data_IF_586332328819
#
_entry.id   IF_586332328819
#
_cell.length_a   1.000
_cell.length_b   1.000
_cell.length_c   1.000
_cell.angle_alpha   90.00
_cell.angle_beta   90.00
_cell.angle_gamma   90.00
#
_symmetry.space_group_name_H-M   'P 1'
#
loop_
_entity.id
_entity.type
_entity.pdbx_description
1 polymer ?
#
# COMPACT_ATOMS: atom_id res chain seq x y z
N UNK A 1 -9.56 3.21 -7.28
CA UNK A 1 -10.80 2.23 -8.34
C UNK A 1 -11.26 1.08 -7.72
N UNK A 2 -12.43 0.98 -8.09
CA UNK A 2 -13.58 -0.13 -7.55
C UNK A 2 -12.85 -1.11 -8.28
N UNK A 3 -13.08 -2.93 -7.36
CA UNK A 3 -12.64 -3.70 -7.82
C UNK A 3 -13.72 -5.03 -8.32
N UNK A 4 -14.95 -4.05 -8.63
CA UNK A 4 -15.99 -5.27 -9.37
C UNK A 4 -16.38 -4.97 -10.48
N UNK A 5 -16.53 -3.78 -10.44
CA UNK A 5 -17.09 -2.73 -12.46
C UNK A 5 -15.55 -2.16 -13.11
N UNK A 6 -14.21 -2.32 -12.18
CA UNK A 6 -13.10 -1.69 -12.64
C UNK A 6 -12.91 -0.03 -12.82
N UNK A 7 -14.52 0.79 -12.05
CA UNK A 7 -14.48 2.07 -12.03
C UNK A 7 -13.39 2.74 -11.74
N UNK A 8 -12.96 3.50 -12.36
CA UNK A 8 -11.41 4.87 -11.60
C UNK A 8 -12.68 5.58 -10.93
N UNK A 9 -12.44 5.86 -9.56
CA UNK A 9 -13.27 6.89 -8.58
C UNK A 9 -12.40 7.67 -8.28
N UNK A 10 -11.06 7.60 -8.15
CA UNK A 10 -10.21 8.80 -7.98
C UNK A 10 -8.98 8.84 -8.90
N UNK A 11 -8.12 9.73 -9.21
CA UNK A 11 -7.02 10.17 -10.18
C UNK A 11 -6.26 11.06 -9.59
N UNK A 12 -4.77 11.08 -9.43
CA UNK A 12 -4.17 11.72 -9.19
C UNK A 12 -2.97 12.25 -9.88
N UNK A 13 -2.52 13.43 -9.75
CA UNK A 13 -1.36 13.32 -10.16
C UNK A 13 0.17 14.14 -9.26
N UNK A 14 1.16 13.47 -9.88
CA UNK A 14 2.43 13.63 -8.62
C UNK A 14 3.68 14.19 -9.31
N UNK A 15 5.01 15.04 -9.21
CA UNK A 15 5.82 14.94 -9.67
C UNK A 15 6.34 13.76 -9.54
N UNK A 16 7.49 13.58 -10.28
CA UNK A 16 8.42 12.03 -10.56
C UNK A 16 9.01 11.98 -9.00
N UNK A 17 9.21 13.08 -8.13
CA UNK A 17 9.95 12.96 -6.73
C UNK A 17 8.76 12.94 -5.57
N UNK A 18 7.69 12.89 -5.67
CA UNK A 18 7.08 12.79 -4.77
C UNK A 18 6.68 11.04 -4.72
N UNK A 19 6.52 10.43 -3.09
CA UNK A 19 5.91 9.08 -3.29
C UNK A 19 4.92 8.75 -3.15
N UNK A 20 4.16 7.98 -4.31
CA UNK A 20 3.24 7.20 -4.42
C UNK A 20 2.53 7.27 -2.85
N UNK A 21 3.14 7.34 -1.78
CA UNK A 21 2.44 7.04 -0.48
C UNK A 21 2.01 8.30 0.10
N UNK A 22 2.91 9.06 0.05
CA UNK A 22 2.84 10.44 0.33
C UNK A 22 1.54 11.18 0.56
N UNK A 23 0.21 11.38 -0.39
CA UNK A 23 -0.57 11.68 -0.49
C UNK A 23 -1.85 10.59 -0.11
N UNK A 24 -1.72 9.42 0.34
CA UNK A 24 -2.39 8.41 0.42
C UNK A 24 -3.74 8.84 1.52
N UNK A 25 -3.79 9.39 2.88
CA UNK A 25 -4.45 10.11 3.79
C UNK A 25 -5.89 11.06 2.84
N UNK A 26 -5.02 11.94 1.86
CA UNK A 26 -5.55 12.96 1.37
C UNK A 26 -6.75 12.34 0.57
N UNK A 27 -5.94 11.42 -0.46
CA UNK A 27 -6.67 10.34 -1.19
C UNK A 27 -7.72 9.33 -0.91
N UNK A 28 -7.74 8.92 0.37
CA UNK A 28 -8.56 8.20 1.12
C UNK A 28 -9.97 8.69 1.40
N UNK A 29 -9.58 9.68 1.74
CA UNK A 29 -10.53 11.14 1.90
C UNK A 29 -11.50 11.62 0.80
N UNK A 30 -10.72 11.77 -0.41
CA UNK A 30 -11.51 12.35 -1.51
C UNK A 30 -12.20 11.09 -2.07
N UNK A 31 -12.05 9.88 -1.79
CA UNK A 31 -12.37 8.47 -1.95
C UNK A 31 -13.78 8.16 -1.24
N UNK A 32 -13.41 8.44 -0.22
CA UNK A 32 -14.66 8.03 1.11
C UNK A 32 -15.76 9.26 0.64
N UNK A 33 -15.13 10.67 0.25
CA UNK A 33 -16.17 11.82 0.08
C UNK A 33 -17.33 11.74 -1.59
N UNK A 34 -16.21 10.61 -2.75
CA UNK A 34 -16.82 10.67 -3.99
C UNK A 34 -17.99 9.62 -3.25
N UNK A 35 -17.74 8.50 -2.56
CA UNK A 35 -18.47 7.34 -2.41
C UNK A 35 -19.91 7.36 -1.34
N UNK A 36 -19.24 8.60 -0.64
CA UNK A 36 -20.63 8.34 0.55
C UNK A 36 -20.43 7.43 1.73
N UNK A 37 -19.32 6.68 1.56
CA UNK A 37 -18.63 5.45 2.94
C UNK A 37 -17.22 5.24 2.54
N UNK A 38 -16.97 4.36 3.64
CA UNK A 38 -15.42 4.02 3.86
C UNK A 38 -15.03 2.80 3.08
N UNK A 39 -14.35 2.46 2.34
CA UNK A 39 -13.72 1.22 1.53
C UNK A 39 -13.57 0.11 3.08
N UNK A 40 -14.43 -0.84 2.63
CA UNK A 40 -14.07 -1.95 3.80
C UNK A 40 -12.08 -2.62 3.21
N UNK A 41 -11.88 -2.63 2.77
CA UNK A 41 -10.82 -3.18 2.04
C UNK A 41 -10.07 -2.26 1.31
N UNK A 42 -8.78 -2.07 1.29
CA UNK A 42 -7.92 -1.62 0.29
C UNK A 42 -6.68 -2.33 -0.45
N UNK A 43 -6.75 -2.46 -1.35
CA UNK A 43 -5.76 -2.99 -2.18
C UNK A 43 -4.43 -2.71 -2.62
N UNK A 44 -3.37 -2.16 -2.61
CA UNK A 44 -2.22 -1.74 -3.41
C UNK A 44 -0.77 -2.38 -3.56
N UNK A 45 0.33 -1.63 -4.58
CA UNK A 45 1.49 -2.36 -4.50
C UNK A 45 2.08 -2.15 -3.44
N UNK A 46 3.36 -2.97 -3.24
CA UNK A 46 4.06 -2.72 -2.31
C UNK A 46 4.72 -1.02 -2.23
N UNK A 47 4.86 -0.44 -3.49
CA UNK A 47 4.92 1.24 -3.17
C UNK A 47 4.41 1.79 -2.26
N UNK A 48 3.36 1.11 -1.66
CA UNK A 48 2.64 2.12 -0.51
C UNK A 48 2.77 1.43 0.65
N UNK A 49 3.69 0.38 0.88
CA UNK A 49 3.68 -0.77 2.03
C UNK A 49 4.51 0.35 2.79
N UNK A 50 4.39 1.47 2.81
CA UNK A 50 4.93 2.49 4.33
C UNK A 50 4.00 2.37 5.46
N UNK A 51 4.49 2.44 6.57
CA UNK A 51 4.34 2.57 7.79
C UNK A 51 2.58 3.86 8.53
N UNK A 52 3.49 4.90 7.53
CA UNK A 52 2.42 5.78 7.40
C UNK A 52 1.07 5.71 7.24
N UNK A 53 1.23 4.97 5.87
CA UNK A 53 -0.04 4.58 4.82
C UNK A 53 -1.08 3.40 5.85
N UNK A 54 -0.11 2.17 6.48
CA UNK A 54 -1.01 1.30 7.08
C UNK A 54 -1.65 2.26 8.33
N UNK A 55 -1.07 3.01 8.99
CA UNK A 55 -1.93 3.94 10.25
C UNK A 55 -3.01 4.65 9.84
N UNK A 56 -2.92 5.07 8.52
CA UNK A 56 -3.91 5.82 8.32
C UNK A 56 -5.04 5.48 7.75
N UNK A 57 -4.96 3.80 7.64
CA UNK A 57 -6.02 3.01 7.27
C UNK A 57 -6.20 2.64 7.99
N UNK A 58 -6.10 2.25 9.26
CA UNK A 58 -6.30 1.48 10.82
C UNK A 58 -7.27 2.75 11.65
N UNK A 59 -6.81 4.36 11.04
CA UNK A 59 -7.36 5.08 11.78
C UNK A 59 -8.70 5.74 10.88
N UNK A 60 -9.39 4.77 10.44
CA UNK A 60 -9.86 5.04 9.06
C UNK A 60 -10.71 3.65 9.33
N UNK A 61 -10.68 2.71 9.85
CA UNK A 61 -10.67 1.11 10.44
C UNK A 61 -11.40 0.64 8.25
N UNK A 62 -10.43 0.64 7.69
CA UNK A 62 -9.80 0.17 6.63
C UNK A 62 -8.72 -0.97 6.92
N UNK A 63 -9.57 -2.09 6.24
CA UNK A 63 -8.26 -3.79 6.11
C UNK A 63 -7.10 -3.30 5.28
N UNK A 64 -6.08 -3.08 5.40
CA UNK A 64 -5.01 -3.09 3.92
C UNK A 64 -4.59 -4.31 3.59
N UNK A 65 -4.67 -4.49 2.29
CA UNK A 65 -4.32 -5.81 1.32
C UNK A 65 -3.37 -5.47 0.70
N UNK A 66 -2.38 -4.94 1.58
CA UNK A 66 -1.02 -4.22 0.47
C UNK A 66 0.10 -5.29 1.45
N UNK A 67 1.21 -5.70 0.54
CA UNK A 67 2.77 -6.53 0.73
C UNK A 67 3.19 -4.89 1.50
N UNK A 68 4.04 -5.02 2.51
CA UNK A 68 4.95 -4.71 3.49
C UNK A 68 6.18 -4.27 2.64
N UNK A 69 6.93 -2.97 2.38
CA UNK A 69 8.25 -3.01 1.66
C UNK A 69 9.03 -4.11 1.98
N UNK A 70 9.74 -4.48 1.37
CA UNK A 70 11.10 -5.92 1.74
C UNK A 70 12.07 -3.96 2.97
N UNK A 71 12.11 -4.71 3.66
CA UNK A 71 13.45 -4.55 4.36
C UNK A 71 14.80 -4.51 3.67
N UNK A 72 15.24 -3.80 2.78
CA UNK A 72 16.74 -3.62 1.92
C UNK A 72 17.45 -3.31 2.94
N UNK A 73 18.68 -3.92 2.89
CA UNK A 73 20.14 -3.06 3.24
C UNK A 73 20.26 -2.21 2.06
N UNK A 74 20.91 -0.99 2.89
CA UNK A 74 21.18 0.14 2.34
C UNK A 74 22.58 -0.35 1.60
N UNK A 75 22.75 -0.01 0.53
CA UNK A 75 24.11 -0.07 0.24
C UNK A 75 25.16 0.32 0.89
N UNK A 76 26.56 -0.62 0.99
CA UNK A 76 27.37 0.11 2.20
C UNK A 76 26.56 0.01 3.98
N UNK A 77 25.95 -0.66 4.19
CA UNK A 77 25.41 -0.55 5.89
C UNK A 77 25.93 -1.92 5.87
N UNK A 78 26.27 -1.66 7.27
CA UNK A 78 26.89 -2.71 8.19
C UNK A 78 25.75 -3.36 9.19
N UNK A 79 25.78 -4.07 9.67
CA UNK A 79 24.99 -4.79 10.80
C UNK A 79 23.33 -5.28 10.46
N UNK A 80 22.88 -5.75 11.71
CA UNK A 80 21.16 -6.19 11.28
C UNK A 80 20.53 -5.59 10.77
N UNK A 81 19.54 -5.91 9.63
CA UNK A 81 18.25 -5.29 9.84
C UNK A 81 17.74 -4.90 10.77
N UNK A 82 15.97 -4.05 10.72
CA UNK A 82 15.38 -4.14 11.90
C UNK A 82 14.51 -5.19 12.07
N UNK A 83 14.21 -5.86 11.22
CA UNK A 83 13.27 -7.59 11.16
C UNK A 83 14.00 -8.59 12.17
N UNK A 84 15.39 -8.36 12.25
CA UNK A 84 16.05 -9.49 12.76
C UNK A 84 15.29 -9.19 14.32
N UNK A 85 15.20 -7.24 14.95
CA UNK A 85 14.77 -7.04 16.53
C UNK A 85 13.01 -7.45 16.23
N UNK A 86 12.74 -7.47 17.64
CA UNK A 86 11.27 -7.28 18.39
C UNK A 86 11.31 -6.33 19.45
N UNK A 87 10.25 -5.51 18.66
CA UNK A 87 9.85 -3.97 19.34
C UNK A 87 8.49 -4.88 19.90
N UNK A 88 8.29 -4.81 21.53
CA UNK A 88 7.40 -4.44 22.21
C UNK A 88 6.92 -3.44 22.87
N UNK A 89 5.51 -3.06 22.28
CA UNK A 89 4.93 -2.00 21.87
C UNK A 89 4.45 -1.42 23.98
N UNK A 90 3.92 -2.10 24.67
CA UNK A 90 3.74 -2.85 25.74
C UNK A 90 4.43 -2.51 26.74
N UNK A 91 5.73 -3.05 27.20
CA UNK A 91 6.91 -2.72 27.60
C UNK A 91 8.06 -1.79 27.04
N UNK A 92 7.67 -1.03 25.97
CA UNK A 92 8.15 -0.07 25.11
C UNK A 92 9.72 -0.49 25.40
N UNK A 93 10.02 -1.79 24.76
CA UNK A 93 11.50 -2.22 24.82
C UNK A 93 11.65 -3.21 23.17
N UNK A 94 12.88 -2.77 22.51
CA UNK A 94 13.51 -3.61 21.51
C UNK A 94 14.04 -5.21 22.11
N UNK A 95 13.74 -6.59 21.66
CA UNK A 95 14.55 -7.09 22.08
C UNK A 95 15.48 -7.59 21.26
N UNK A 96 17.17 -8.03 20.89
CA UNK A 96 17.94 -8.28 19.93
C UNK A 96 17.37 -10.12 19.81
N UNK A 97 18.68 -10.55 18.85
CA UNK A 97 18.35 -11.96 17.90
C UNK A 97 18.82 -12.90 19.53
N UNK A 98 19.30 -12.18 20.46
CA UNK A 98 19.96 -12.75 21.54
C UNK A 98 19.41 -12.59 22.53
N UNK A 99 17.94 -11.88 21.99
CA UNK A 99 17.02 -11.82 23.68
C UNK A 99 17.39 -11.04 24.57
N UNK A 100 18.47 -10.24 24.37
CA UNK A 100 18.80 -8.85 25.18
C UNK A 100 18.07 -7.54 25.09
N UNK A 101 17.38 -7.14 26.06
CA UNK A 101 16.83 -5.75 25.83
C UNK A 101 17.47 -4.67 25.45
N UNK A 102 16.88 -4.07 24.88
CA UNK A 102 17.39 -2.33 24.23
C UNK A 102 16.38 -1.49 24.96
N UNK A 103 16.86 -0.30 25.60
CA UNK A 103 15.79 0.80 26.03
C UNK A 103 15.59 1.80 25.40
N UNK A 104 14.57 2.99 25.69
CA UNK A 104 14.86 3.99 25.15
C UNK A 104 16.08 4.61 25.48
N UNK A 105 16.65 5.91 24.59
CA UNK A 105 17.61 6.38 24.99
C UNK A 105 17.55 7.87 24.92
N UNK A 106 17.35 7.95 23.16
CA UNK A 106 17.11 9.48 22.84
C UNK A 106 15.66 9.44 21.92
N UNK A 107 15.41 10.45 22.35
CA UNK A 107 13.75 11.31 20.99
C UNK A 107 14.18 11.64 19.86
N UNK A 108 13.28 11.78 18.89
CA UNK A 108 14.08 12.07 17.54
C UNK A 108 12.22 12.53 16.99
N UNK A 109 12.40 13.43 16.34
CA UNK A 109 10.82 14.01 15.33
C UNK A 109 10.34 12.83 14.89
N UNK A 110 10.59 11.74 14.53
CA UNK A 110 10.47 10.53 13.78
C UNK A 110 10.23 9.34 15.06
N UNK A 111 10.50 9.57 16.02
CA UNK A 111 10.47 8.39 16.62
C UNK A 111 11.68 8.54 17.97
N UNK A 112 11.88 7.30 17.89
CA UNK A 112 12.92 6.98 19.30
C UNK A 112 13.90 5.99 19.10
N UNK A 113 15.50 6.37 19.47
CA UNK A 113 16.45 5.75 19.82
C UNK A 113 16.33 4.76 20.71
N UNK A 114 16.68 3.22 20.38
CA UNK A 114 16.63 2.39 21.30
C UNK A 114 18.31 1.54 21.14
N UNK A 115 18.55 1.75 22.76
CA UNK A 115 20.15 0.95 23.14
C UNK A 115 20.36 -0.03 23.83
N UNK A 116 20.92 -1.36 23.03
CA UNK A 116 21.59 -2.00 24.18
C UNK A 116 22.87 -1.58 25.07
N UNK A 117 22.98 -2.40 26.35
CA UNK A 117 24.00 -1.90 27.13
C UNK A 117 25.02 -2.27 26.05
N UNK A 118 26.19 -1.65 26.76
CA UNK A 118 27.48 -1.83 26.15
C UNK A 118 28.04 -2.66 26.55
N UNK A 119 28.01 -3.14 27.68
CA UNK A 119 28.24 -4.64 28.34
C UNK A 119 27.49 -6.04 27.56
N UNK A 120 26.53 -5.85 27.21
CA UNK A 120 25.88 -6.91 26.92
C UNK A 120 26.23 -6.99 25.24
N UNK A 121 26.76 -5.87 24.35
CA UNK A 121 27.14 -6.27 23.27
C UNK A 121 28.82 -6.16 23.17
N UNK A 122 29.61 -6.32 23.75
CA UNK A 122 31.09 -6.49 24.33
C UNK A 122 31.18 -8.02 23.76
N UNK A 123 30.87 -8.62 24.65
CA UNK A 123 30.88 -10.48 24.42
C UNK A 123 29.65 -11.13 23.69
N UNK A 124 28.91 -10.52 22.82
CA UNK A 124 27.88 -10.94 22.26
C UNK A 124 28.95 -11.67 20.34
N UNK A 125 28.90 -12.48 20.43
CA UNK A 125 28.99 -13.43 19.33
C UNK A 125 28.59 -13.00 18.58
N UNK A 126 27.30 -12.44 18.14
CA UNK A 126 26.94 -11.78 17.26
C UNK A 126 27.02 -10.42 16.80
N UNK A 127 28.06 -9.67 17.47
CA UNK A 127 28.46 -8.17 17.69
C UNK A 127 29.19 -8.09 16.38
N UNK A 128 29.85 -8.58 15.76
CA UNK A 128 30.73 -8.17 14.39
C UNK A 128 29.87 -7.98 13.35
N UNK A 129 28.37 -8.97 13.19
CA UNK A 129 27.55 -8.76 12.38
C UNK A 129 26.27 -8.24 12.54
N UNK A 130 26.12 -7.58 13.64
CA UNK A 130 24.85 -6.58 14.31
C UNK A 130 25.13 -5.35 14.55
N UNK A 131 26.32 -5.10 14.99
CA UNK A 131 26.44 -4.31 15.06
C UNK A 131 27.69 -3.04 14.03
N UNK A 132 26.95 -1.76 13.51
CA UNK A 132 27.93 -1.19 12.66
C UNK A 132 28.68 -0.66 12.15
N UNK A 133 29.90 -0.94 11.69
CA UNK A 133 30.81 -0.09 11.80
C UNK A 133 32.09 -0.12 12.98
N UNK A 134 32.66 0.88 13.25
CA UNK A 134 32.98 0.92 14.98
C UNK A 134 32.31 1.68 16.19
N UNK A 135 30.63 1.39 16.35
CA UNK A 135 30.10 1.90 17.10
C UNK A 135 30.30 0.29 18.17
N UNK A 136 30.13 1.31 19.49
CA UNK A 136 30.08 0.21 20.78
C UNK A 136 29.07 -0.53 20.94
N UNK A 137 27.99 -0.14 20.75
CA UNK A 137 27.05 -1.06 20.56
C UNK A 137 25.57 -0.76 19.77
N UNK A 138 25.11 -1.75 19.62
CA UNK A 138 23.49 -1.63 18.69
C UNK A 138 22.49 -0.40 18.98
N UNK A 139 22.65 -0.02 17.98
CA UNK A 139 21.01 1.02 18.20
C UNK A 139 20.10 0.71 17.23
N UNK A 140 19.11 1.16 17.43
CA UNK A 140 17.60 0.70 16.54
C UNK A 140 17.28 2.07 17.09
N UNK A 141 16.15 2.45 15.64
CA UNK A 141 15.31 3.27 15.79
C UNK A 141 14.00 2.59 15.62
N UNK A 142 13.11 3.01 16.52
CA UNK A 142 11.55 3.12 16.65
C UNK A 142 10.92 4.03 15.79
N UNK A 143 10.28 4.31 14.90
CA UNK A 143 9.32 5.17 14.43
C UNK A 143 7.86 4.94 15.37
N UNK A 144 7.29 6.76 15.20
CA UNK A 144 6.02 6.16 15.46
C UNK A 144 4.73 5.18 14.26
N UNK A 145 5.22 4.64 13.18
CA UNK A 145 4.59 4.18 12.56
C UNK A 145 4.92 2.52 12.65
N UNK A 146 5.76 2.32 13.51
CA UNK A 146 6.71 0.84 13.24
C UNK A 146 5.72 0.17 13.72
N UNK A 147 4.24 0.22 14.68
CA UNK A 147 3.59 -0.40 15.36
C UNK A 147 2.49 -1.17 14.15
N UNK A 148 2.38 -0.03 13.10
CA UNK A 148 1.52 -0.22 12.33
C UNK A 148 2.20 -1.66 11.24
N UNK A 149 3.32 -0.95 10.85
CA UNK A 149 4.58 -1.55 10.06
C UNK A 149 4.05 -3.28 10.50
N UNK A 150 4.62 -3.36 11.63
CA UNK A 150 4.72 -4.27 12.14
C UNK A 150 3.14 -5.29 12.46
N UNK A 151 1.89 -4.76 12.62
CA UNK A 151 0.77 -5.35 12.31
C UNK A 151 0.46 -5.94 10.91
N UNK A 152 0.59 -4.64 10.20
CA UNK A 152 0.81 -5.16 8.93
C UNK A 152 1.49 -6.46 8.25
N UNK A 153 2.45 -6.69 8.67
CA UNK A 153 3.89 -7.42 8.40
C UNK A 153 3.02 -9.05 9.08
N UNK A 154 2.46 -9.08 10.05
CA UNK A 154 1.96 -10.20 10.93
C UNK A 154 0.51 -10.74 9.77
N UNK A 155 -0.21 -9.49 9.50
CA UNK A 155 -1.74 -9.87 8.53
C UNK A 155 -0.99 -10.13 7.15
N UNK A 156 0.31 -9.69 6.91
CA UNK A 156 0.67 -10.39 5.30
C UNK A 156 0.76 -11.80 5.69
N UNK A 157 1.59 -12.69 6.68
CA UNK A 157 1.81 -13.26 7.11
C UNK A 157 0.41 -14.64 6.98
N UNK A 158 -0.47 -14.23 7.35
CA UNK A 158 -1.77 -14.37 7.82
C UNK A 158 -2.74 -14.21 6.76
N UNK A 159 -2.13 -13.84 5.48
CA UNK A 159 -2.97 -13.47 4.05
C UNK A 159 -3.72 -15.53 3.92
N UNK A 160 -5.04 -15.17 4.28
CA UNK A 160 -6.08 -16.38 3.52
C UNK A 160 -5.75 -16.85 1.99
N UNK A 161 -6.47 -17.73 1.42
CA UNK A 161 -6.47 -17.85 -0.07
C UNK A 161 -7.69 -16.96 -0.16
N UNK A 162 -8.29 -16.35 0.52
CA UNK A 162 -9.49 -15.26 -0.10
C UNK A 162 -8.80 -13.94 -0.03
N UNK A 163 -7.70 -13.57 0.79
CA UNK A 163 -6.94 -12.25 0.77
C UNK A 163 -6.14 -12.43 -0.21
N UNK A 164 -5.29 -13.40 -0.38
CA UNK A 164 -4.58 -13.58 -1.81
C UNK A 164 -5.55 -13.30 -2.93
N UNK A 165 -6.84 -13.73 -3.78
CA UNK A 165 -7.46 -13.77 -4.57
C UNK A 165 -7.77 -11.91 -4.78
N UNK A 166 -8.15 -11.52 -3.41
CA UNK A 166 -8.73 -9.80 -3.71
C UNK A 166 -7.12 -9.32 -4.03
N UNK A 167 -6.05 -9.47 -3.66
CA UNK A 167 -4.89 -8.80 -4.24
C UNK A 167 -4.47 -8.97 -5.49
N UNK A 168 -4.92 -10.20 -5.70
CA UNK A 168 -4.22 -10.85 -7.33
C UNK A 168 -4.73 -9.96 -8.66
N UNK A 169 -6.53 -9.83 -8.22
CA UNK A 169 -7.95 -9.02 -8.72
C UNK A 169 -7.67 -7.93 -9.57
N UNK A 170 -7.42 -6.82 -8.57
CA UNK A 170 -7.67 -5.65 -8.70
C UNK A 170 -6.12 -5.14 -9.97
N UNK A 171 -4.99 -6.70 -9.64
CA UNK A 171 -3.44 -6.23 -10.46
C UNK A 171 -4.34 -6.35 -12.05
N UNK A 172 -4.96 -7.06 -12.41
CA UNK A 172 -5.70 -7.13 -13.98
C UNK A 172 -5.68 -5.75 -14.11
N UNK A 173 -6.77 -5.49 -13.26
CA UNK A 173 -8.06 -4.59 -13.75
C UNK A 173 -7.43 -3.17 -13.38
N UNK A 174 -6.18 -3.03 -12.48
CA UNK A 174 -5.62 -1.52 -12.12
C UNK A 174 -4.68 -1.10 -13.44
N UNK A 175 -3.59 -2.38 -13.52
CA UNK A 175 -2.84 -2.41 -15.22
C UNK A 175 -3.58 -2.35 -16.17
N UNK A 176 -4.23 -2.86 -16.43
CA UNK A 176 -5.06 -2.76 -17.49
C UNK A 176 -5.82 -1.53 -17.29
N UNK A 177 -5.93 -0.73 -16.42
CA UNK A 177 -6.85 0.91 -16.74
C UNK A 177 -5.17 1.27 -17.39
N UNK A 178 -4.06 1.60 -16.58
CA UNK A 178 -3.11 1.88 -16.58
C UNK A 178 -2.19 1.83 -18.23
N UNK A 179 -2.51 0.30 -18.69
CA UNK A 179 -2.55 0.03 -20.01
C UNK A 179 -3.40 1.19 -20.97
N UNK A 180 -4.59 0.48 -20.75
CA UNK A 180 -5.43 1.44 -21.95
C UNK A 180 -5.72 3.31 -21.71
N UNK A 181 -4.89 3.23 -20.50
CA UNK A 181 -5.16 4.77 -20.64
C UNK A 181 -3.47 5.31 -21.55
N UNK A 182 -2.44 4.63 -21.25
CA UNK A 182 -1.30 5.04 -22.16
C UNK A 182 -1.87 4.50 -23.70
N UNK A 183 -2.06 3.25 -23.79
CA UNK A 183 -1.80 2.79 -25.42
C UNK A 183 -3.16 3.29 -26.21
N UNK A 184 -4.53 3.66 -25.50
CA UNK A 184 -5.76 3.87 -26.44
C UNK A 184 -6.14 5.39 -26.00
N UNK A 185 -5.97 6.03 -24.64
CA UNK A 185 -6.18 6.99 -24.55
C UNK A 185 -5.32 8.55 -24.45
N UNK A 186 -4.00 8.09 -24.83
CA UNK A 186 -2.96 9.21 -25.14
C UNK A 186 -2.34 9.73 -23.40
N UNK A 187 -1.95 8.92 -22.17
CA UNK A 187 -2.15 9.00 -20.99
C UNK A 187 -0.47 8.55 -20.80
N UNK A 188 0.32 8.34 -22.18
CA UNK A 188 1.69 8.12 -21.91
C UNK A 188 1.94 9.32 -22.52
N UNK A 189 1.99 10.32 -23.23
CA UNK A 189 2.58 11.89 -23.18
C UNK A 189 1.61 12.66 -22.65
N UNK A 190 2.09 13.40 -21.60
CA UNK A 190 1.76 14.96 -21.50
C UNK A 190 1.28 15.86 -22.59
N UNK A 191 -0.06 16.40 -23.04
CA UNK A 191 -0.27 16.94 -24.03
C UNK A 191 0.00 18.46 -23.91
N UNK A 192 0.31 18.66 -22.64
CA UNK A 192 0.54 20.06 -22.39
C UNK A 192 1.11 19.83 -20.98
N UNK A 193 2.35 21.17 -20.73
CA UNK A 193 2.83 20.52 -20.17
C UNK A 193 1.69 21.92 -18.30
N UNK A 194 2.51 21.29 -17.04
CA UNK A 194 2.43 21.48 -15.83
C UNK A 194 1.62 20.49 -15.48
N UNK A 195 1.18 20.43 -13.91
CA UNK A 195 0.29 19.21 -13.67
C UNK A 195 -0.66 19.51 -13.55
N UNK A 196 -1.69 20.50 -13.60
CA UNK A 196 -2.61 21.13 -13.38
C UNK A 196 -3.60 20.36 -15.19
N UNK A 197 -2.84 20.43 -16.31
CA UNK A 197 -3.05 20.15 -17.31
C UNK A 197 -2.71 18.67 -17.37
N UNK A 198 -2.07 18.77 -16.87
CA UNK A 198 -1.90 16.93 -16.77
C UNK A 198 -2.68 15.93 -15.66
N UNK A 199 -3.62 16.49 -14.99
CA UNK A 199 -4.75 15.81 -13.86
C UNK A 199 -5.44 16.30 -14.97
N UNK A 200 -5.84 17.18 -16.09
CA UNK A 200 -7.10 17.21 -16.79
C UNK A 200 -7.57 16.46 -17.65
N UNK A 201 -6.21 16.16 -18.17
CA UNK A 201 -5.77 14.82 -19.46
C UNK A 201 -6.27 13.38 -18.81
N UNK A 202 -6.00 13.55 -17.53
CA UNK A 202 -6.10 12.23 -16.48
C UNK A 202 -7.60 11.91 -15.85
N UNK A 203 -7.89 13.01 -15.98
CA UNK A 203 -9.74 13.03 -15.39
C UNK A 203 -10.37 12.61 -16.52
N UNK A 204 -10.09 13.08 -17.48
CA UNK A 204 -10.58 13.32 -18.83
C UNK A 204 -10.70 11.61 -19.58
N UNK A 205 -9.37 11.34 -19.27
CA UNK A 205 -8.85 9.87 -19.89
C UNK A 205 -9.62 8.75 -18.48
N UNK A 206 -9.67 9.34 -17.35
CA UNK A 206 -10.56 7.93 -16.42
C UNK A 206 -12.30 8.02 -16.59
N UNK A 207 -12.65 9.32 -17.10
CA UNK A 207 -14.18 9.31 -18.02
C UNK A 207 -14.27 8.71 -18.91
N UNK A 208 -13.32 8.88 -20.15
CA UNK A 208 -13.69 8.00 -20.99
C UNK A 208 -13.51 6.89 -21.18
N UNK A 209 -12.84 5.89 -19.98
CA UNK A 209 -12.44 4.57 -19.65
C UNK A 209 -14.14 4.16 -18.89
N UNK A 210 -14.26 4.71 -17.86
CA UNK A 210 -15.95 5.18 -17.09
C UNK A 210 -17.00 4.71 -18.08
N UNK A 211 -17.37 5.45 -18.86
CA UNK A 211 -18.19 5.64 -19.91
C UNK A 211 -18.42 4.15 -21.03
N UNK A 212 -16.90 3.79 -21.13
CA UNK A 212 -16.71 2.58 -22.11
C UNK A 212 -17.30 1.62 -21.25
N UNK A 213 -17.10 1.51 -20.10
CA UNK A 213 -17.37 0.13 -19.48
C UNK A 213 -19.03 0.23 -18.75
N UNK A 214 -19.57 1.09 -18.43
CA UNK A 214 -21.08 1.83 -18.59
C UNK A 214 -21.96 1.24 -19.56
N UNK A 215 -21.15 1.52 -20.97
CA UNK A 215 -22.04 1.50 -22.02
C UNK A 215 -21.58 -0.50 -22.08
N UNK A 216 -20.46 -0.89 -21.72
CA UNK A 216 -20.51 -2.38 -22.34
C UNK A 216 -21.32 -2.94 -20.95
N UNK A 217 -21.22 -2.46 -19.61
CA UNK A 217 -22.33 -3.27 -19.07
C UNK A 217 -24.00 -2.70 -19.16
N UNK A 218 -24.10 -1.87 -19.96
CA UNK A 218 -25.54 -1.18 -20.35
C UNK A 218 -26.22 -2.34 -21.53
N UNK A 219 -25.69 -2.32 -22.21
CA UNK A 219 -25.38 -3.56 -23.72
C UNK A 219 -25.72 -4.81 -23.16
N UNK A 220 -24.53 -5.55 -22.49
CA UNK A 220 -24.89 -7.08 -21.68
C UNK A 220 -26.35 -6.38 -20.98
N UNK A 221 -26.68 -5.67 -20.35
CA UNK A 221 -27.89 -6.09 -19.68
C UNK A 221 -29.19 -5.92 -20.65
N UNK A 222 -29.21 -5.10 -21.70
CA UNK A 222 -29.98 -5.33 -22.93
C UNK A 222 -30.32 -6.34 -23.75
N UNK A 223 -28.63 -6.82 -23.93
CA UNK A 223 -28.95 -8.37 -24.79
C UNK A 223 -28.93 -9.88 -23.94
N UNK A 224 -29.26 -9.40 -22.41
CA UNK A 224 -29.67 -10.62 -21.28
C UNK A 224 -31.17 -10.51 -21.38
N UNK A 225 -31.47 -9.34 -21.19
CA UNK A 225 -32.84 -8.75 -21.49
C UNK A 225 -33.61 -9.18 -22.84
N UNK A 226 -33.32 -9.08 -23.46
CA UNK A 226 -33.88 -9.40 -25.01
C UNK A 226 -33.64 -11.04 -24.95
N UNK A 227 -32.39 -11.81 -24.71
CA UNK A 227 -32.54 -13.37 -24.74
C UNK A 227 -33.15 -14.17 -23.91
N UNK A 228 -33.52 -13.41 -22.42
CA UNK A 228 -34.70 -13.37 -21.14
C UNK A 228 -36.16 -13.56 -21.94
N UNK A 229 -36.56 -12.59 -23.02
CA UNK A 229 -37.76 -12.68 -23.37
C UNK A 229 -37.99 -13.64 -24.88
N UNK A 230 -36.77 -13.95 -25.48
CA UNK A 230 -37.07 -14.62 -26.77
C UNK A 230 -36.95 -16.04 -26.13
N UNK A 231 -36.34 -16.69 -25.36
CA UNK A 231 -36.13 -17.99 -25.15
C UNK A 231 -37.62 -18.58 -24.04
N UNK A 232 -38.42 -17.61 -23.74
CA UNK A 232 -39.64 -17.83 -22.76
C UNK A 232 -40.77 -17.63 -23.29
N UNK A 233 -40.76 -17.47 -24.94
CA UNK A 233 -42.19 -17.81 -25.87
C UNK A 233 -41.15 -18.60 -26.88
N UNK A 234 -41.31 -20.13 -26.55
CA UNK A 234 -41.41 -20.61 -27.43
C UNK A 234 -42.55 -20.62 -28.37
N UNK A 235 -42.75 -20.33 -29.45
CA UNK A 235 -43.24 -20.43 -30.20
C UNK A 235 -44.45 -21.57 -30.49
N UNK A 236 -46.48 -21.69 -29.85
CA UNK A 236 -47.15 -21.82 -30.51
C UNK A 236 -47.30 -22.26 -31.94
N UNK A 237 -46.68 -23.05 -32.02
CA UNK A 237 -47.27 -23.29 -33.59
C UNK A 237 -48.29 -24.54 -33.46
#
# INVERSE_FOLDING_TARGET
MDDRAGIVIDVDIVTGEESDAARMAERLDQIVGTLGRVPGTVTADAGHGAGQVYAEMAARAIDPIIPHRPITRRRGSSGYTMDRFKYDQFGDIVRCPRGKILTPRSETPTGRWFRAETSACKTCPLGADCIPGTAPTRRVPITKHDVATLRARRRRLAWTAADRALYTRPRWLACGVHGLAKTLHGLNRAVRRGLTNMKIQALMTATAINLKRLAKALLLLLVNIWHFRYTRHPQAA
#
